data_IF_915928784375
#
_entry.id   IF_915928784375
#
_cell.length_a   1.000
_cell.length_b   1.000
_cell.length_c   1.000
_cell.angle_alpha   90.00
_cell.angle_beta   90.00
_cell.angle_gamma   90.00
#
_symmetry.space_group_name_H-M   'P 1'
#
loop_
_entity.id
_entity.type
_entity.pdbx_description
1 polymer ?
#
# COMPACT_ATOMS: atom_id res chain seq x y z
N UNK A 1 -1.24 -4.68 10.93
CA UNK A 1 -2.09 -4.87 10.38
C UNK A 1 -2.40 -4.45 9.16
N UNK A 2 -2.63 -5.02 7.98
CA UNK A 2 -2.81 -4.88 6.83
C UNK A 2 -3.87 -4.07 6.05
N UNK A 3 -3.60 -2.69 5.86
CA UNK A 3 -4.46 -1.86 5.18
C UNK A 3 -5.45 -2.41 3.83
N UNK A 4 -6.63 -2.43 3.47
CA UNK A 4 -7.12 -2.16 2.26
C UNK A 4 -5.87 -1.81 0.98
N UNK A 5 -6.64 -3.36 0.27
CA UNK A 5 -5.81 -3.09 -1.32
C UNK A 5 -6.25 -2.09 -2.06
N UNK A 6 -5.27 -1.34 -2.72
CA UNK A 6 -5.58 -0.48 -3.73
C UNK A 6 -5.26 -1.13 -5.30
N UNK A 7 -6.28 -0.70 -5.90
CA UNK A 7 -5.55 -1.01 -7.22
C UNK A 7 -5.83 0.28 -7.82
N UNK A 8 -4.14 0.01 -8.91
CA UNK A 8 -3.54 1.26 -9.35
C UNK A 8 -3.74 1.36 -11.17
N UNK A 9 -4.34 2.46 -11.43
CA UNK A 9 -5.10 2.45 -12.84
C UNK A 9 -4.29 3.28 -13.63
N UNK A 10 -3.24 3.05 -14.31
CA UNK A 10 -2.58 4.61 -15.06
C UNK A 10 -3.13 4.41 -16.18
N UNK A 11 -3.59 5.55 -16.76
CA UNK A 11 -4.43 5.93 -18.12
C UNK A 11 -3.43 5.35 -19.36
N UNK A 12 -2.15 5.20 -19.20
CA UNK A 12 -1.16 4.85 -20.06
C UNK A 12 -1.08 3.21 -20.45
N UNK A 13 -1.35 2.44 -19.11
CA UNK A 13 -0.81 0.98 -18.99
C UNK A 13 0.39 0.69 -18.38
N UNK A 14 1.05 1.71 -17.80
CA UNK A 14 1.93 1.72 -17.45
C UNK A 14 2.45 3.05 -16.12
N UNK A 15 2.70 2.50 -15.21
CA UNK A 15 2.88 3.32 -13.97
C UNK A 15 4.45 3.89 -13.44
N UNK A 16 4.41 5.01 -14.89
CA UNK A 16 5.53 5.42 -14.71
C UNK A 16 5.94 6.93 -14.46
N UNK A 17 6.61 7.59 -14.12
CA UNK A 17 6.94 9.04 -13.85
C UNK A 17 5.91 9.81 -13.96
N UNK A 18 5.35 10.08 -15.53
CA UNK A 18 4.31 10.54 -15.72
C UNK A 18 2.93 10.32 -14.93
N UNK A 19 2.68 8.68 -15.04
CA UNK A 19 1.40 8.51 -14.38
C UNK A 19 1.34 8.81 -13.02
N UNK A 20 2.52 8.60 -12.46
CA UNK A 20 2.71 8.60 -11.11
C UNK A 20 2.23 10.10 -9.81
N UNK A 21 2.76 11.55 -11.40
CA UNK A 21 2.82 12.54 -10.45
C UNK A 21 2.05 13.31 -11.66
N UNK A 22 1.43 13.45 -12.38
CA UNK A 22 0.72 14.15 -13.21
C UNK A 22 -0.61 13.57 -12.71
N UNK A 23 -1.57 14.41 -12.62
CA UNK A 23 -2.96 14.06 -11.86
C UNK A 23 -3.73 14.13 -12.88
N UNK A 24 -4.70 13.31 -12.39
CA UNK A 24 -5.43 12.61 -13.38
C UNK A 24 -4.94 11.62 -14.52
N UNK A 25 -3.34 11.12 -14.49
CA UNK A 25 -3.02 10.22 -15.34
C UNK A 25 -3.15 8.82 -14.42
N UNK A 26 -3.59 8.56 -14.05
CA UNK A 26 -3.89 7.40 -12.89
C UNK A 26 -5.08 7.02 -11.92
N UNK A 27 -5.71 6.28 -11.84
CA UNK A 27 -6.70 6.06 -11.18
C UNK A 27 -6.61 5.19 -10.10
N UNK A 28 -7.06 5.83 -9.07
CA UNK A 28 -6.91 4.92 -7.82
C UNK A 28 -8.41 4.28 -7.01
N UNK A 29 -7.94 2.80 -6.69
CA UNK A 29 -9.61 2.27 -6.59
C UNK A 29 -8.97 1.60 -5.22
N UNK A 30 -9.86 1.89 -4.03
CA UNK A 30 -9.86 1.45 -2.78
C UNK A 30 -11.72 1.05 -2.08
N UNK A 31 -11.56 -0.31 -1.52
CA UNK A 31 -10.74 -1.04 -1.91
C UNK A 31 -10.56 -1.81 -3.47
N UNK A 32 -9.43 -2.47 -3.86
CA UNK A 32 -9.56 -3.41 -5.07
C UNK A 32 -10.44 -3.89 -5.33
N UNK A 33 -11.08 -3.75 -6.89
CA UNK A 33 -12.38 -4.90 -7.16
C UNK A 33 -11.75 -6.17 -7.21
N UNK A 34 -11.23 -6.76 -6.47
CA UNK A 34 -10.84 -8.18 -6.42
C UNK A 34 -11.34 -9.06 -5.32
N UNK A 35 -11.53 -10.44 -5.73
CA UNK A 35 -11.92 -11.27 -4.51
C UNK A 35 -11.65 -11.60 -3.94
N UNK A 36 -12.06 -11.69 -2.09
CA UNK A 36 -12.26 -11.25 -0.89
C UNK A 36 -11.01 -12.89 -0.47
N UNK A 37 -10.70 -13.50 -1.30
CA UNK A 37 -9.58 -14.55 -1.26
C UNK A 37 -8.42 -14.31 -1.60
N UNK A 38 -8.28 -13.08 -2.90
CA UNK A 38 -7.38 -12.50 -3.54
C UNK A 38 -7.17 -11.36 -2.17
N UNK A 39 -7.99 -10.67 -1.96
CA UNK A 39 -7.40 -9.52 -1.03
C UNK A 39 -6.93 -9.74 0.01
N UNK A 40 -7.54 -11.61 0.87
CA UNK A 40 -6.88 -12.39 1.52
C UNK A 40 -5.12 -12.64 1.77
N UNK A 41 -5.16 -13.17 0.48
CA UNK A 41 -3.98 -13.51 -0.13
C UNK A 41 -2.65 -12.41 -0.09
N UNK A 42 -3.09 -11.67 -0.76
CA UNK A 42 -2.01 -10.57 -0.47
C UNK A 42 -2.18 -10.02 0.73
N UNK A 43 -2.76 -9.50 1.93
CA UNK A 43 -2.39 -9.28 3.48
C UNK A 43 -2.21 -9.84 3.59
N UNK A 44 -2.11 -11.64 3.65
CA UNK A 44 -1.09 -12.30 4.28
C UNK A 44 0.14 -12.31 4.47
N UNK A 45 0.40 -12.32 2.60
CA UNK A 45 1.53 -12.34 2.02
C UNK A 45 2.76 -10.97 2.58
N UNK A 46 1.49 -9.27 2.70
CA UNK A 46 2.12 -8.52 2.87
C UNK A 46 2.61 -8.43 4.36
N UNK A 47 1.68 -9.43 5.19
CA UNK A 47 1.90 -8.96 7.37
C UNK A 47 3.05 -9.75 7.12
N UNK A 48 3.73 -11.09 6.36
CA UNK A 48 4.41 -12.26 6.71
C UNK A 48 5.81 -11.28 6.21
N UNK A 49 5.63 -10.71 5.05
CA UNK A 49 7.17 -10.19 4.23
C UNK A 49 7.38 -8.93 5.24
N UNK A 50 6.48 -8.03 6.06
CA UNK A 50 6.17 -7.21 6.88
C UNK A 50 7.58 -7.74 8.41
N UNK A 51 7.13 -9.04 8.72
CA UNK A 51 7.69 -9.60 9.72
C UNK A 51 9.61 -10.29 9.78
N UNK A 52 9.48 -10.69 8.23
CA UNK A 52 10.50 -11.39 7.67
C UNK A 52 11.58 -10.16 8.03
N UNK A 53 11.31 -8.86 7.05
CA UNK A 53 11.94 -7.72 6.85
C UNK A 53 11.85 -7.14 8.10
N UNK A 54 11.35 -7.73 9.37
CA UNK A 54 11.36 -6.45 10.64
C UNK A 54 10.94 -5.45 10.78
N UNK A 55 10.26 -5.32 9.61
CA UNK A 55 9.70 -3.66 9.57
C UNK A 55 9.20 -3.44 10.83
N UNK A 56 8.58 -1.83 10.65
CA UNK A 56 8.24 -1.17 11.98
C UNK A 56 7.53 0.32 10.90
N UNK A 57 6.62 0.59 11.64
CA UNK A 57 5.83 2.01 11.20
C UNK A 57 4.96 1.40 9.91
N UNK A 58 4.89 2.44 8.90
CA UNK A 58 3.80 2.20 7.75
C UNK A 58 5.03 1.77 6.64
N UNK A 59 4.36 0.25 5.86
CA UNK A 59 5.18 0.07 4.63
C UNK A 59 4.45 -0.38 3.49
N UNK A 60 4.64 -0.51 2.46
CA UNK A 60 4.05 -0.40 1.33
C UNK A 60 4.57 -1.45 0.35
N UNK A 61 3.73 -2.92 -0.01
CA UNK A 61 4.00 -3.96 -0.94
C UNK A 61 3.09 -3.92 -1.77
N UNK A 62 4.36 -3.67 -3.14
CA UNK A 62 3.47 -3.65 -4.42
C UNK A 62 3.33 -5.11 -4.96
N UNK A 63 2.36 -5.08 -5.80
CA UNK A 63 1.79 -6.69 -5.98
C UNK A 63 1.34 -6.22 -7.36
N UNK A 64 1.24 -7.73 -8.40
CA UNK A 64 1.09 -7.29 -9.93
C UNK A 64 0.76 -8.95 -9.62
N UNK A 65 -0.45 -9.23 -10.35
CA UNK A 65 -1.17 -10.47 -10.55
C UNK A 65 -0.87 -10.94 -11.89
N UNK A 66 -0.56 -12.05 -11.96
CA UNK A 66 -0.87 -12.93 -13.20
C UNK A 66 -2.19 -13.04 -14.10
N UNK A 67 -2.22 -13.60 -15.18
CA UNK A 67 -3.68 -14.06 -15.85
C UNK A 67 -4.32 -15.06 -15.15
N UNK A 68 -4.24 -15.69 -14.13
CA UNK A 68 -4.90 -16.89 -12.89
C UNK A 68 -4.96 -15.99 -12.13
N UNK A 69 -4.67 -14.85 -11.80
CA UNK A 69 -4.96 -13.80 -10.63
C UNK A 69 -4.14 -14.43 -9.53
N UNK A 70 -2.81 -14.97 -9.56
CA UNK A 70 -1.92 -15.27 -9.04
C UNK A 70 -0.89 -13.85 -8.48
N UNK A 71 -1.11 -13.49 -7.04
CA UNK A 71 -0.23 -12.45 -6.87
C UNK A 71 1.41 -12.58 -6.88
N UNK A 72 2.05 -11.62 -7.14
CA UNK A 72 3.21 -11.69 -6.83
C UNK A 72 3.72 -10.52 -6.82
N UNK A 73 5.04 -10.55 -5.39
CA UNK A 73 5.32 -9.10 -4.45
C UNK A 73 6.30 -8.71 -5.23
N UNK A 74 6.10 -7.48 -6.11
CA UNK A 74 7.64 -6.96 -6.80
C UNK A 74 8.28 -5.97 -5.75
N UNK A 75 8.08 -5.25 -4.70
CA UNK A 75 8.93 -4.72 -3.88
C UNK A 75 8.14 -4.48 -2.52
N UNK A 76 8.86 -4.12 -1.56
CA UNK A 76 8.35 -3.51 -0.62
C UNK A 76 9.05 -2.09 -0.24
N UNK A 77 8.30 -0.98 0.07
CA UNK A 77 8.69 0.24 0.30
C UNK A 77 8.78 0.47 1.58
N UNK A 78 9.86 0.49 2.53
CA UNK A 78 9.56 1.00 4.11
C UNK A 78 10.03 2.36 4.32
N UNK A 79 9.73 3.57 2.92
CA UNK A 79 9.68 4.54 3.47
C UNK A 79 8.54 5.38 2.30
N UNK A 80 7.00 5.10 2.61
CA UNK A 80 6.15 5.36 1.35
C UNK A 80 5.95 6.75 1.48
N UNK A 81 5.38 7.22 0.41
CA UNK A 81 4.63 8.09 -0.14
C UNK A 81 3.81 8.71 1.84
N UNK A 82 4.17 10.09 2.34
CA UNK A 82 3.20 10.11 3.05
C UNK A 82 2.40 11.73 2.98
N UNK A 83 1.85 12.08 2.14
CA UNK A 83 1.29 13.14 1.71
C UNK A 83 -0.12 13.00 1.62
N UNK A 84 -1.14 13.84 1.60
CA UNK A 84 -2.79 13.51 2.01
C UNK A 84 -3.35 12.91 0.38
N UNK A 85 -2.73 12.85 -0.27
CA UNK A 85 -2.68 11.66 -1.22
C UNK A 85 -2.29 10.65 -1.81
N UNK A 86 -1.03 10.68 -0.71
CA UNK A 86 -0.54 9.21 -1.10
C UNK A 86 -1.14 7.84 -0.84
N UNK A 87 -0.88 6.82 -1.06
CA UNK A 87 -1.21 5.73 -1.56
C UNK A 87 -1.90 4.93 0.27
N UNK A 88 -0.79 5.11 0.84
CA UNK A 88 -0.83 4.57 1.97
C UNK A 88 -1.99 5.45 3.05
N UNK A 89 -1.72 6.96 2.99
CA UNK A 89 -2.92 7.51 3.73
C UNK A 89 -4.30 7.25 2.40
N UNK A 90 -4.56 6.81 1.77
CA UNK A 90 -5.94 6.43 0.69
C UNK A 90 -6.19 5.27 1.49
N UNK A 91 -5.27 4.23 1.76
CA UNK A 91 -5.66 3.25 2.22
C UNK A 91 -6.13 2.78 3.59
N UNK A 92 -5.34 3.71 4.85
CA UNK A 92 -5.67 4.55 5.70
C UNK A 92 -7.25 4.80 5.56
N UNK A 93 -7.41 5.93 4.95
CA UNK A 93 -8.87 6.38 4.65
C UNK A 93 -10.15 5.57 4.72
N UNK A 94 -9.79 4.52 3.38
CA UNK A 94 -10.83 3.58 2.73
C UNK A 94 -10.76 2.64 4.40
N UNK A 95 -10.43 2.83 5.61
CA UNK A 95 -10.43 1.87 6.83
C UNK A 95 -11.00 2.96 7.64
N UNK A 96 -10.78 4.21 7.78
CA UNK A 96 -11.66 5.07 8.91
C UNK A 96 -10.37 5.48 9.35
N UNK A 97 -9.40 5.76 8.92
CA UNK A 97 -7.92 6.26 9.79
C UNK A 97 -8.01 7.41 9.19
N UNK A 98 -8.27 8.56 10.09
CA UNK A 98 -7.85 9.65 9.18
C UNK A 98 -6.10 10.38 9.10
N UNK A 99 -5.99 11.01 8.25
CA UNK A 99 -4.74 11.15 7.82
C UNK A 99 -3.67 12.11 8.91
N UNK A 100 -3.80 12.71 10.22
CA UNK A 100 -3.76 13.17 11.29
C UNK A 100 -3.37 11.69 12.11
N UNK A 101 -4.45 11.08 11.87
CA UNK A 101 -4.38 9.62 13.31
C UNK A 101 -3.12 8.64 12.36
N UNK A 102 -3.81 8.73 10.97
CA UNK A 102 -2.20 7.93 11.01
C UNK A 102 -0.76 8.85 10.80
N UNK A 103 -0.28 9.18 10.68
CA UNK A 103 0.61 10.28 11.09
C UNK A 103 1.13 9.56 12.91
N UNK A 104 -0.10 9.98 13.69
CA UNK A 104 0.26 9.80 15.06
C UNK A 104 0.88 8.05 14.95
N UNK A 105 -0.11 7.15 14.77
CA UNK A 105 -0.01 5.90 15.04
C UNK A 105 1.74 5.80 14.14
N UNK A 106 2.22 6.36 12.85
CA UNK A 106 3.41 6.23 12.95
C UNK A 106 4.21 6.40 13.62
N UNK A 107 3.68 7.61 14.25
CA UNK A 107 4.92 8.73 15.34
C UNK A 107 5.32 8.06 16.53
N UNK A 108 3.97 7.13 17.28
CA UNK A 108 4.16 6.43 18.32
C UNK A 108 4.88 4.97 18.00
N UNK A 109 5.28 4.55 16.98
CA UNK A 109 6.23 3.70 17.22
C UNK A 109 7.65 3.94 15.99
N UNK A 110 7.77 5.31 16.25
CA UNK A 110 9.35 5.25 16.42
C UNK A 110 9.73 4.98 17.31
N UNK A 111 11.30 4.84 17.53
CA UNK A 111 12.46 4.85 18.28
C UNK A 111 13.32 4.47 17.95
N UNK A 112 14.81 4.45 18.74
CA UNK A 112 16.26 5.06 18.67
C UNK A 112 16.39 3.15 18.46
N UNK A 113 16.11 2.43 19.44
CA UNK A 113 16.72 1.13 20.12
C UNK A 113 15.87 -0.17 18.99
N UNK A 114 15.73 0.50 17.49
CA UNK A 114 15.25 -0.72 16.71
C UNK A 114 16.28 -1.28 16.45
N UNK A 115 17.13 -1.46 16.42
CA UNK A 115 18.73 -1.97 15.81
C UNK A 115 18.78 -3.23 16.58
#
# INVERSE_FOLDING_TARGET
KALPVIEICPHSGQYDYHSKYTKGATDYIVPAPISQELALSMSRIAEKGYRICECSGAVRFDFKTDKEGHPFVLEANSIPGMTSTSLVPKAAAAQGISFPKLCEMILMEAGLDKV
#
